data_IF_195597553091
#
_entry.id   IF_195597553091
#
_cell.length_a   1.000
_cell.length_b   1.000
_cell.length_c   1.000
_cell.angle_alpha   90.00
_cell.angle_beta   90.00
_cell.angle_gamma   90.00
#
_symmetry.space_group_name_H-M   'P 1'
#
loop_
_entity.id
_entity.type
_entity.pdbx_description
1 polymer ?
#
# COMPACT_ATOMS: atom_id res chain seq x y z
N UNK A 1 27.34 -11.66 -1.24
CA UNK A 1 26.72 -10.19 -1.24
C UNK A 1 25.26 -9.95 -0.25
N UNK A 2 25.39 -9.25 0.95
CA UNK A 2 25.14 -9.02 1.85
C UNK A 2 23.66 -8.84 1.38
N UNK A 3 22.43 -9.14 1.83
CA UNK A 3 20.98 -9.06 1.08
C UNK A 3 20.81 -7.50 1.71
N UNK A 4 19.60 -6.71 0.80
CA UNK A 4 19.46 -5.39 0.57
C UNK A 4 18.72 -5.12 1.69
N UNK A 5 18.61 -6.14 2.92
CA UNK A 5 17.40 -6.03 3.71
C UNK A 5 17.86 -6.30 5.49
N UNK A 6 17.62 -4.96 5.27
CA UNK A 6 17.87 -4.75 7.28
C UNK A 6 16.63 -5.15 7.96
N UNK A 7 16.54 -5.48 8.94
CA UNK A 7 14.80 -6.29 9.79
C UNK A 7 14.96 -5.14 11.49
N UNK A 8 14.35 -4.17 11.83
CA UNK A 8 15.22 -3.09 12.88
C UNK A 8 13.57 -3.58 14.00
N UNK A 9 14.09 -4.76 15.07
CA UNK A 9 12.70 -4.79 16.04
C UNK A 9 12.55 -3.71 16.94
N UNK A 10 12.11 -2.72 17.12
CA UNK A 10 11.95 -1.89 18.39
C UNK A 10 11.74 -2.32 19.45
N UNK A 11 11.99 -3.59 20.67
CA UNK A 11 11.64 -4.64 20.93
C UNK A 11 12.38 -4.31 22.56
N UNK A 12 12.95 -3.07 23.15
CA UNK A 12 12.94 -3.07 24.52
C UNK A 12 12.05 -3.62 25.39
N UNK A 13 10.96 -2.86 24.93
CA UNK A 13 9.69 -3.41 26.39
C UNK A 13 9.54 -5.08 26.13
N UNK A 14 10.17 -5.85 25.10
CA UNK A 14 9.62 -7.34 24.96
C UNK A 14 8.19 -7.57 24.35
N UNK A 15 7.57 -6.62 23.84
CA UNK A 15 6.26 -6.74 23.37
C UNK A 15 5.79 -7.18 21.98
N UNK A 16 7.07 -7.04 21.37
CA UNK A 16 7.56 -8.46 20.17
C UNK A 16 7.62 -9.19 20.27
N UNK A 17 8.16 -9.45 21.35
CA UNK A 17 8.94 -10.96 22.00
C UNK A 17 8.16 -12.25 21.07
N UNK A 18 6.79 -12.36 21.49
CA UNK A 18 5.99 -13.10 21.03
C UNK A 18 5.73 -13.71 19.40
N UNK A 19 6.22 -12.68 18.41
CA UNK A 19 5.74 -12.68 17.05
C UNK A 19 7.74 -12.28 16.69
N UNK A 20 8.34 -12.57 17.13
CA UNK A 20 9.60 -12.01 16.39
C UNK A 20 9.99 -12.65 15.13
N UNK A 21 9.75 -14.15 15.47
CA UNK A 21 10.16 -14.99 14.43
C UNK A 21 8.64 -15.03 12.91
N UNK A 22 7.49 -15.00 13.71
CA UNK A 22 6.56 -14.49 12.80
C UNK A 22 7.17 -13.53 11.45
N UNK A 23 7.77 -12.20 12.37
CA UNK A 23 7.59 -10.61 11.81
C UNK A 23 9.10 -10.99 10.70
N UNK A 24 9.97 -11.90 11.15
CA UNK A 24 11.49 -11.11 10.77
C UNK A 24 10.91 -12.44 9.33
N UNK A 25 10.36 -13.82 9.23
CA UNK A 25 9.72 -15.14 8.83
C UNK A 25 8.85 -14.25 7.31
N UNK A 26 7.85 -13.51 7.72
CA UNK A 26 6.47 -12.82 6.92
C UNK A 26 7.61 -11.60 6.35
N UNK A 27 8.29 -10.76 6.86
CA UNK A 27 9.15 -10.00 6.11
C UNK A 27 10.15 -10.39 5.08
N UNK A 28 10.71 -11.01 5.15
CA UNK A 28 11.60 -11.70 4.17
C UNK A 28 11.17 -12.22 3.07
N UNK A 29 10.05 -13.38 3.42
CA UNK A 29 9.46 -13.42 2.75
C UNK A 29 8.64 -13.11 1.65
N UNK A 30 7.82 -11.72 2.15
CA UNK A 30 7.15 -10.69 1.27
C UNK A 30 8.26 -10.16 0.29
N UNK A 31 9.56 -9.66 0.87
CA UNK A 31 10.69 -9.37 0.01
C UNK A 31 11.27 -10.04 -0.85
N UNK A 32 11.46 -10.93 -0.69
CA UNK A 32 11.69 -12.16 -1.23
C UNK A 32 10.97 -12.52 -2.92
N UNK A 33 9.61 -12.31 -2.47
CA UNK A 33 8.82 -12.62 -3.55
C UNK A 33 8.60 -11.37 -4.16
N UNK A 34 8.32 -10.04 -3.62
CA UNK A 34 8.45 -8.51 -4.47
C UNK A 34 9.59 -8.33 -5.10
N UNK A 35 10.54 -9.06 -4.95
CA UNK A 35 12.24 -8.96 -5.51
C UNK A 35 11.93 -9.49 -6.83
N UNK A 36 11.46 -10.59 -7.10
CA UNK A 36 10.65 -11.45 -8.22
C UNK A 36 10.05 -10.37 -9.65
N UNK A 37 9.50 -9.39 -9.49
CA UNK A 37 8.86 -8.60 -9.93
C UNK A 37 8.92 -7.28 -9.82
N UNK A 38 9.59 -6.18 -8.81
CA UNK A 38 10.54 -5.39 -8.76
C UNK A 38 11.58 -4.99 -8.35
N UNK A 39 12.93 -4.66 -9.08
CA UNK A 39 13.87 -4.26 -8.90
C UNK A 39 13.97 -3.66 -7.24
N UNK A 40 14.47 -4.17 -6.36
CA UNK A 40 13.94 -3.64 -4.51
C UNK A 40 15.43 -2.91 -4.41
N UNK A 41 16.01 -1.75 -4.02
CA UNK A 41 17.41 -1.60 -3.76
C UNK A 41 17.39 -1.66 -2.19
N UNK A 42 18.60 -0.82 -1.72
CA UNK A 42 18.71 -1.33 -0.59
C UNK A 42 17.65 -1.00 0.56
N UNK A 43 17.06 -1.51 1.50
CA UNK A 43 15.78 -1.59 2.05
C UNK A 43 16.07 -1.49 4.00
N UNK A 44 15.84 -0.58 4.91
CA UNK A 44 15.54 -0.43 6.18
C UNK A 44 13.86 -0.93 6.43
N UNK A 45 13.67 -1.88 6.93
CA UNK A 45 12.70 -2.53 7.79
C UNK A 45 12.32 -2.28 9.29
N UNK A 46 11.55 -1.09 10.02
CA UNK A 46 11.54 -0.82 11.18
C UNK A 46 9.83 -1.18 11.71
N UNK A 47 9.93 -1.75 13.16
CA UNK A 47 8.85 -2.36 13.06
C UNK A 47 8.93 -2.16 14.74
N UNK A 48 7.82 -1.36 15.05
CA UNK A 48 6.91 -1.42 16.61
C UNK A 48 6.11 -2.21 16.93
N UNK A 49 5.96 -2.28 18.34
CA UNK A 49 4.33 -2.75 18.88
C UNK A 49 3.88 -1.10 19.37
N UNK A 50 2.62 -1.64 18.78
CA UNK A 50 1.33 -0.34 18.95
C UNK A 50 0.28 -0.58 18.58
N UNK A 51 -0.90 0.45 19.19
CA UNK A 51 -2.59 0.04 19.10
C UNK A 51 -2.74 0.94 17.68
N UNK A 52 -1.85 1.59 17.10
CA UNK A 52 -2.67 2.40 15.96
C UNK A 52 -2.36 1.26 14.70
N UNK A 53 -3.34 0.59 14.44
CA UNK A 53 -3.30 -0.33 13.30
C UNK A 53 -4.43 -0.78 12.48
N UNK A 54 -4.69 -0.66 11.25
CA UNK A 54 -5.65 -1.88 10.71
C UNK A 54 -6.63 -2.54 11.65
N UNK A 55 -7.18 -2.56 12.19
CA UNK A 55 -7.70 -3.54 12.91
C UNK A 55 -7.91 -5.08 12.23
N UNK A 56 -8.73 -4.34 11.32
CA UNK A 56 -8.81 -6.24 10.30
C UNK A 56 -7.18 -6.43 9.74
N UNK A 57 -6.28 -6.23 10.19
CA UNK A 57 -4.93 -6.84 10.42
C UNK A 57 -3.69 -6.94 11.26
N UNK A 58 -4.48 -6.04 12.36
CA UNK A 58 -3.21 -5.96 13.47
C UNK A 58 -2.20 -5.31 13.49
N UNK A 59 -2.40 -4.96 11.80
CA UNK A 59 -0.97 -4.18 11.54
C UNK A 59 -1.24 -2.63 10.63
N UNK A 60 0.09 -2.13 10.34
CA UNK A 60 0.04 -0.80 9.15
C UNK A 60 1.70 -0.66 8.96
N UNK A 61 1.72 -0.30 7.66
CA UNK A 61 2.35 0.01 6.95
C UNK A 61 2.73 1.31 6.52
N UNK A 62 4.24 2.12 6.26
CA UNK A 62 4.11 3.61 6.00
C UNK A 62 5.71 3.33 5.13
N UNK A 63 5.48 3.88 4.40
CA UNK A 63 6.73 4.24 3.52
C UNK A 63 6.97 5.01 2.91
N UNK A 64 8.01 6.13 4.20
CA UNK A 64 7.99 7.75 3.50
C UNK A 64 9.26 7.91 2.36
N UNK A 65 9.92 6.81 2.50
CA UNK A 65 11.14 7.13 1.06
C UNK A 65 11.59 6.03 0.93
N UNK A 66 12.05 5.35 -0.64
CA UNK A 66 13.14 4.54 -1.37
C UNK A 66 13.57 3.31 -0.40
N UNK A 67 13.97 3.96 0.65
CA UNK A 67 14.67 3.11 1.56
C UNK A 67 14.73 2.78 2.82
N UNK A 68 13.20 3.01 2.95
CA UNK A 68 12.85 2.55 4.57
C UNK A 68 10.83 2.10 4.58
N UNK A 69 10.92 0.97 5.04
CA UNK A 69 9.73 1.04 5.53
C UNK A 69 9.21 0.80 6.88
N UNK A 70 8.23 1.46 7.58
CA UNK A 70 7.66 1.71 9.05
C UNK A 70 6.65 0.98 9.52
N UNK A 71 6.49 -0.41 10.46
CA UNK A 71 5.41 -0.86 10.34
C UNK A 71 4.79 -0.91 11.80
N UNK A 72 3.51 -0.49 12.12
CA UNK A 72 3.61 -1.02 13.65
C UNK A 72 2.67 -2.04 13.66
N UNK A 73 3.00 -2.66 14.38
CA UNK A 73 2.41 -4.23 14.55
C UNK A 73 1.70 -4.26 16.48
N UNK A 74 0.31 -4.87 16.19
CA UNK A 74 -0.01 -5.07 17.72
C UNK A 74 -0.30 -6.30 18.12
N UNK A 75 0.80 -6.68 19.24
CA UNK A 75 1.10 -8.28 19.20
C UNK A 75 -0.24 -8.98 19.38
N UNK A 76 -1.32 -8.34 20.22
CA UNK A 76 -2.14 -8.86 20.97
C UNK A 76 -3.43 -8.83 20.01
N UNK A 77 -3.41 -8.31 19.29
CA UNK A 77 -4.38 -8.26 18.05
C UNK A 77 -4.23 -9.81 17.32
N UNK A 78 -6.18 -10.37 17.07
CA UNK A 78 -5.84 -11.88 16.77
C UNK A 78 -5.74 -11.65 15.10
N UNK A 79 -5.63 -11.11 14.49
CA UNK A 79 -5.90 -10.74 13.13
C UNK A 79 -4.39 -10.65 12.57
N UNK A 80 -3.24 -10.33 12.97
CA UNK A 80 -1.94 -10.82 12.99
C UNK A 80 -1.39 -11.81 13.04
N UNK A 81 -2.01 -12.50 13.91
CA UNK A 81 -2.04 -13.92 14.21
C UNK A 81 -2.26 -15.23 12.95
N UNK A 82 -3.62 -14.51 13.13
CA UNK A 82 -4.22 -15.31 12.19
C UNK A 82 -3.88 -15.63 10.91
N UNK A 83 -3.30 -13.86 10.06
CA UNK A 83 -2.63 -13.79 9.09
C UNK A 83 -3.56 -14.24 8.00
N UNK A 84 -4.70 -14.10 7.78
CA UNK A 84 -5.53 -14.69 6.94
C UNK A 84 -5.31 -14.41 5.24
N UNK A 85 -4.86 -15.19 4.32
CA UNK A 85 -4.57 -14.91 3.25
C UNK A 85 -3.43 -13.81 3.11
N UNK A 86 -2.59 -13.97 4.03
CA UNK A 86 -1.05 -13.40 3.99
C UNK A 86 -0.86 -12.19 3.91
N UNK A 87 -2.25 -11.91 5.16
CA UNK A 87 -2.33 -10.13 5.26
C UNK A 87 -1.38 -9.30 5.54
N UNK A 88 -0.30 -10.09 6.30
CA UNK A 88 1.32 -9.37 6.58
C UNK A 88 1.98 -9.27 5.39
N UNK A 89 2.12 -10.03 4.56
CA UNK A 89 3.27 -10.19 3.14
C UNK A 89 2.41 -9.40 2.49
N UNK A 90 1.21 -9.30 2.18
CA UNK A 90 0.04 -8.72 1.33
C UNK A 90 0.77 -6.81 1.85
N UNK A 91 0.74 -6.54 2.72
CA UNK A 91 0.60 -5.22 2.98
C UNK A 91 2.28 -4.78 3.18
N UNK A 92 3.16 -5.78 3.53
CA UNK A 92 4.77 -5.42 2.98
C UNK A 92 4.85 -5.35 1.99
N UNK A 93 4.42 -6.02 0.51
CA UNK A 93 4.65 -5.99 -0.56
C UNK A 93 3.64 -4.86 -1.52
N UNK A 94 2.83 -4.31 -0.80
CA UNK A 94 2.36 -2.94 -1.04
C UNK A 94 3.64 -1.85 -0.20
N UNK A 95 3.64 -1.95 0.57
CA UNK A 95 5.15 -0.55 1.03
C UNK A 95 6.38 -1.09 0.00
N UNK A 96 6.86 -2.22 0.03
CA UNK A 96 7.81 -2.27 -0.84
C UNK A 96 7.42 -1.75 -2.47
N UNK A 97 6.79 -1.82 -2.54
CA UNK A 97 6.01 -1.12 -3.92
C UNK A 97 5.53 0.59 -4.04
N UNK A 98 5.31 0.81 -3.28
CA UNK A 98 6.07 2.67 -2.71
C UNK A 98 6.82 2.47 -2.73
N UNK A 99 8.17 1.67 -2.14
CA UNK A 99 9.64 2.14 -2.07
C UNK A 99 10.30 2.00 -3.46
N UNK A 100 10.10 1.30 -3.97
CA UNK A 100 10.31 1.16 -5.62
C UNK A 100 9.54 2.51 -6.33
N UNK A 101 8.84 2.63 -6.10
CA UNK A 101 8.14 4.12 -7.05
C UNK A 101 8.72 4.82 -6.39
N UNK A 102 9.56 5.22 -4.93
CA UNK A 102 10.14 6.45 -4.36
C UNK A 102 11.19 6.79 -5.00
N UNK A 103 11.58 6.09 -6.00
CA UNK A 103 12.79 5.96 -6.78
C UNK A 103 12.67 6.81 -8.39
N UNK A 104 11.14 6.92 -8.71
CA UNK A 104 10.89 7.25 -9.79
C UNK A 104 10.00 8.85 -9.54
N UNK A 105 8.57 8.58 -9.75
CA UNK A 105 8.00 9.64 -9.71
C UNK A 105 7.40 9.83 -7.71
N UNK A 106 7.87 9.62 -6.94
CA UNK A 106 7.44 9.22 -5.36
C UNK A 106 6.51 9.20 -5.45
N UNK A 107 5.36 9.18 -4.17
CA UNK A 107 4.34 8.91 -3.33
C UNK A 107 3.26 9.67 -4.24
N UNK A 108 3.59 11.26 -4.26
CA UNK A 108 3.28 12.55 -4.98
C UNK A 108 2.80 13.55 -3.80
N UNK A 109 2.64 14.93 -4.56
CA UNK A 109 1.94 15.79 -3.70
C UNK A 109 0.49 16.63 -4.11
N UNK A 110 0.03 15.74 -5.06
CA UNK A 110 -1.04 16.12 -5.33
C UNK A 110 -2.12 15.21 -5.39
N UNK A 111 -3.45 15.35 -5.71
CA UNK A 111 -4.40 14.34 -5.22
C UNK A 111 -4.42 13.25 -6.28
N UNK A 112 -4.13 13.53 -7.20
CA UNK A 112 -4.24 12.85 -8.53
C UNK A 112 -2.90 11.14 -8.10
N UNK A 113 -2.09 12.08 -8.28
CA UNK A 113 -0.38 11.19 -7.87
C UNK A 113 -0.60 10.50 -6.20
N UNK A 114 -1.38 10.72 -5.64
CA UNK A 114 -1.85 10.07 -4.43
C UNK A 114 -2.44 8.86 -4.26
N UNK A 115 -3.60 9.15 -5.00
CA UNK A 115 -4.69 8.09 -5.56
C UNK A 115 -3.91 7.00 -6.81
N UNK A 116 -3.33 7.69 -7.57
CA UNK A 116 -2.44 6.68 -8.09
C UNK A 116 -1.44 5.59 -7.50
N UNK A 117 -0.45 6.37 -6.54
CA UNK A 117 0.12 5.34 -6.10
C UNK A 117 -0.04 4.49 -5.27
N UNK A 118 -1.71 4.51 -4.21
CA UNK A 118 -2.40 3.75 -3.79
C UNK A 118 -3.22 2.17 -4.36
N UNK A 119 -3.63 2.83 -5.93
CA UNK A 119 -3.87 1.93 -6.43
C UNK A 119 -3.19 1.24 -7.29
N UNK A 120 -2.11 1.42 -7.46
CA UNK A 120 -0.82 0.63 -8.39
C UNK A 120 -0.30 0.04 -7.23
N UNK A 121 0.02 0.31 -5.54
CA UNK A 121 0.11 -0.61 -4.95
C UNK A 121 -0.76 -2.01 -4.37
N UNK A 122 -2.06 -1.57 -4.18
CA UNK A 122 -3.02 -2.50 -4.06
C UNK A 122 -3.07 -3.63 -5.10
N UNK A 123 -3.16 -2.90 -6.88
CA UNK A 123 -3.40 -3.86 -7.86
C UNK A 123 -2.40 -4.82 -7.80
N UNK A 124 -0.85 -4.00 -7.58
CA UNK A 124 0.80 -4.84 -7.62
C UNK A 124 0.37 -6.21 -6.82
N UNK A 125 0.01 -5.86 -5.34
CA UNK A 125 -0.44 -7.17 -4.05
C UNK A 125 -1.38 -8.18 -4.94
N UNK A 126 -1.88 -7.47 -5.55
CA UNK A 126 -3.52 -8.71 -6.52
C UNK A 126 -2.49 -9.38 -7.71
N UNK A 127 -1.43 -8.61 -8.44
CA UNK A 127 -0.62 -9.48 -9.42
C UNK A 127 0.11 -10.47 -9.10
N UNK A 128 0.78 -10.24 -7.31
CA UNK A 128 1.89 -11.00 -6.95
C UNK A 128 0.70 -11.97 -6.19
N UNK A 129 0.22 -11.79 -5.19
CA UNK A 129 -0.62 -12.98 -4.35
C UNK A 129 -1.83 -13.12 -4.93
N UNK A 130 -2.57 -12.57 -5.98
CA UNK A 130 -4.13 -12.96 -6.52
C UNK A 130 -5.06 -12.81 -5.64
N UNK A 131 -6.29 -13.30 -5.46
CA UNK A 131 -7.29 -12.49 -5.11
C UNK A 131 -7.15 -13.34 -3.12
N UNK A 132 -7.48 -12.20 -2.38
CA UNK A 132 -9.03 -11.29 -2.86
C UNK A 132 -8.70 -10.10 -2.72
N UNK A 133 -9.24 -9.19 -3.24
CA UNK A 133 -9.36 -7.85 -2.98
C UNK A 133 -9.09 -7.17 -1.30
N UNK A 134 -8.47 -6.32 -1.00
CA UNK A 134 -8.60 -6.07 0.45
C UNK A 134 -9.41 -5.04 0.71
N UNK A 135 -10.35 -5.15 1.86
CA UNK A 135 -11.52 -4.09 1.87
C UNK A 135 -11.60 -2.89 1.40
N UNK A 136 -10.40 -2.17 1.57
CA UNK A 136 -10.29 -0.84 1.06
C UNK A 136 -10.10 -0.39 -0.33
N UNK A 137 -10.17 -1.40 -0.88
CA UNK A 137 -10.07 -1.41 -2.69
C UNK A 137 -11.48 -1.82 -3.51
N UNK A 138 -12.53 -2.52 -2.44
CA UNK A 138 -13.88 -2.61 -2.65
C UNK A 138 -14.40 -1.59 -1.63
N UNK A 139 -14.62 -0.79 -0.68
CA UNK A 139 -15.52 -0.43 0.09
C UNK A 139 -16.68 0.34 0.23
N UNK A 140 -16.60 0.73 -1.74
CA UNK A 140 -17.77 1.46 -1.98
C UNK A 140 -18.42 0.60 -3.43
N UNK A 141 -19.72 0.54 -3.72
CA UNK A 141 -20.20 -0.15 -4.96
C UNK A 141 -19.69 1.56 -6.21
N UNK A 142 -19.34 0.99 -7.19
CA UNK A 142 -19.33 1.72 -8.21
C UNK A 142 -20.14 2.88 -8.71
N UNK A 143 -21.38 2.75 -8.75
CA UNK A 143 -22.13 3.77 -8.65
C UNK A 143 -21.87 4.68 -7.54
N UNK A 144 -21.94 4.34 -6.36
CA UNK A 144 -21.75 5.51 -4.81
C UNK A 144 -20.54 6.15 -5.23
N UNK A 145 -19.24 5.31 -6.14
CA UNK A 145 -17.90 6.29 -6.47
C UNK A 145 -17.77 7.09 -7.31
N UNK A 146 -19.00 6.86 -8.37
CA UNK A 146 -18.71 8.12 -9.17
C UNK A 146 -18.74 9.75 -9.28
N UNK A 147 -19.21 9.75 -8.12
CA UNK A 147 -19.98 11.35 -8.00
C UNK A 147 -18.30 12.02 -7.51
N UNK A 148 -17.89 11.01 -6.32
CA UNK A 148 -16.25 11.22 -5.82
C UNK A 148 -15.50 11.14 -6.59
N UNK A 149 -14.96 10.16 -7.96
CA UNK A 149 -14.12 10.39 -8.72
C UNK A 149 -14.43 11.86 -9.82
N UNK A 150 -15.32 11.87 -9.73
CA UNK A 150 -15.46 13.42 -10.89
C UNK A 150 -15.00 14.73 -10.01
N UNK A 151 -15.07 14.51 -8.70
CA UNK A 151 -14.72 15.62 -7.70
C UNK A 151 -13.39 15.54 -7.64
N UNK A 152 -12.79 14.29 -7.47
CA UNK A 152 -11.54 13.76 -7.45
C UNK A 152 -10.68 14.28 -8.66
N UNK A 153 -10.94 14.13 -10.05
CA UNK A 153 -10.27 14.79 -11.21
C UNK A 153 -10.54 16.03 -11.21
N UNK A 154 -11.59 16.54 -10.78
CA UNK A 154 -11.58 18.23 -10.39
C UNK A 154 -10.44 19.05 -10.22
N UNK A 155 -10.34 17.93 -8.96
CA UNK A 155 -8.92 18.43 -7.66
C UNK A 155 -7.27 17.81 -7.84
N UNK A 156 -7.66 16.85 -9.48
CA UNK A 156 -6.06 16.31 -9.59
C UNK A 156 -4.97 16.98 -9.18
N UNK A 157 -4.64 17.90 -10.04
CA UNK A 157 -3.42 18.94 -9.53
C UNK A 157 -3.50 19.52 -8.16
N UNK A 158 -4.23 19.31 -7.36
CA UNK A 158 -4.47 20.32 -6.05
C UNK A 158 -3.72 19.30 -4.82
N UNK A 159 -3.16 19.84 -3.86
CA UNK A 159 -2.40 19.38 -2.93
C UNK A 159 -3.80 19.21 -1.94
N UNK A 160 -3.37 17.84 -1.26
CA UNK A 160 -5.04 16.79 -0.50
C UNK A 160 -4.14 16.71 1.05
N UNK A 161 -4.98 16.14 1.47
CA UNK A 161 -5.01 16.23 3.35
C UNK A 161 -4.73 14.55 3.09
N UNK A 162 -3.80 13.86 3.35
CA UNK A 162 -3.63 12.26 2.94
C UNK A 162 -5.13 11.96 4.34
N UNK A 163 -4.85 12.03 5.47
CA UNK A 163 -5.70 11.55 6.44
C UNK A 163 -7.21 11.56 6.66
N UNK A 164 -7.65 12.64 5.41
CA UNK A 164 -8.92 12.89 5.00
C UNK A 164 -9.58 12.02 3.95
N UNK A 165 -8.32 12.21 3.01
CA UNK A 165 -8.45 11.06 1.83
C UNK A 165 -8.76 9.44 2.33
N UNK A 166 -8.20 9.32 2.64
CA UNK A 166 -7.48 7.49 3.15
C UNK A 166 -8.21 7.14 4.19
N UNK A 167 -8.22 7.74 5.10
CA UNK A 167 -8.65 7.38 6.95
C UNK A 167 -9.94 7.79 6.94
N UNK A 168 -10.38 8.60 6.35
CA UNK A 168 -11.76 9.25 6.82
C UNK A 168 -11.73 10.02 7.18
N UNK A 169 -10.48 10.69 7.83
CA UNK A 169 -10.85 12.00 8.72
C UNK A 169 -11.61 13.18 8.78
N UNK A 170 -12.59 13.39 9.00
CA UNK A 170 -13.40 14.50 8.36
C UNK A 170 -14.75 14.51 7.84
N UNK A 171 -15.05 14.85 6.58
CA UNK A 171 -16.19 14.70 5.79
C UNK A 171 -16.32 14.00 4.89
N UNK A 172 -15.53 13.44 4.53
CA UNK A 172 -15.47 12.41 3.97
C UNK A 172 -15.29 10.66 4.35
N UNK A 173 -15.63 9.70 3.87
CA UNK A 173 -15.63 8.32 4.12
C UNK A 173 -14.69 7.72 4.12
N UNK A 174 -14.13 6.89 4.93
CA UNK A 174 -12.78 5.66 5.37
C UNK A 174 -12.71 4.98 4.13
N UNK A 175 -11.49 5.07 3.91
CA UNK A 175 -10.88 4.44 2.52
C UNK A 175 -11.23 5.12 1.35
N UNK A 176 -12.04 6.02 0.94
CA UNK A 176 -12.48 6.74 -0.45
C UNK A 176 -11.18 6.31 -1.02
N UNK A 177 -10.47 7.28 -0.92
CA UNK A 177 -9.35 7.21 -1.74
C UNK A 177 -8.42 5.89 -1.96
N UNK A 178 -8.61 5.01 -1.57
CA UNK A 178 -7.92 3.61 -2.11
C UNK A 178 -8.95 2.98 -2.68
N UNK A 179 -10.17 3.19 -2.73
CA UNK A 179 -11.22 2.58 -3.89
C UNK A 179 -11.00 3.80 -5.00
N UNK A 180 -11.17 4.99 -4.75
CA UNK A 180 -10.98 5.25 -5.91
C UNK A 180 -9.77 5.06 -6.89
N UNK A 181 -8.40 5.30 -5.82
CA UNK A 181 -7.31 4.90 -7.01
C UNK A 181 -7.31 3.56 -7.89
N UNK A 182 -7.45 2.37 -6.89
CA UNK A 182 -8.54 0.81 -7.50
C UNK A 182 -8.97 1.30 -8.86
N UNK A 183 -10.32 2.07 -8.60
CA UNK A 183 -11.52 2.12 -9.69
C UNK A 183 -10.38 3.01 -10.82
N UNK A 184 -9.39 3.68 -10.48
CA UNK A 184 -8.74 4.61 -11.55
C UNK A 184 -7.85 3.59 -12.22
N UNK A 185 -7.05 2.86 -12.00
CA UNK A 185 -5.93 1.94 -11.98
C UNK A 185 -6.65 0.44 -12.86
N UNK A 186 -7.84 0.51 -11.96
CA UNK A 186 -8.18 -0.88 -13.21
C UNK A 186 -9.30 -0.31 -14.35
N UNK A 187 -9.57 0.23 -14.28
CA UNK A 187 -10.29 1.18 -15.64
C UNK A 187 -9.15 1.02 -16.30
N UNK A 188 -7.91 2.08 -16.28
CA UNK A 188 -6.74 2.16 -16.82
C UNK A 188 -6.17 0.52 -17.70
N UNK A 189 -6.25 -0.20 -16.68
CA UNK A 189 -5.74 -1.38 -17.41
C UNK A 189 -6.81 -2.79 -17.96
N UNK A 190 -8.27 -2.05 -18.07
CA UNK A 190 -9.15 -2.89 -18.77
C UNK A 190 -8.73 -2.26 -20.44
N UNK A 191 -8.58 -1.17 -20.37
CA UNK A 191 -8.32 -0.31 -21.83
C UNK A 191 -6.57 -0.87 -21.98
N UNK A 192 -5.39 -0.71 -21.78
CA UNK A 192 -4.73 -1.51 -21.97
C UNK A 192 -4.04 -2.93 -21.47
N UNK A 193 -4.56 -3.77 -21.87
CA UNK A 193 -3.88 -4.54 -21.43
C UNK A 193 -3.12 -5.60 -21.31
N UNK A 194 -1.59 -5.12 -21.99
CA UNK A 194 -0.36 -5.39 -21.57
C UNK A 194 0.35 -5.04 -20.63
N UNK A 195 -0.44 -3.73 -20.05
CA UNK A 195 0.15 -3.14 -18.81
C UNK A 195 0.06 -3.81 -17.58
N UNK A 196 0.59 -3.65 -16.42
CA UNK A 196 0.80 -4.05 -15.06
C UNK A 196 0.78 -3.45 -14.35
N UNK A 197 0.95 -3.23 -12.67
CA UNK A 197 1.02 -2.43 -11.66
C UNK A 197 2.76 -2.26 -11.89
N UNK A 198 3.30 -3.91 -12.04
CA UNK A 198 4.87 -3.63 -11.89
C UNK A 198 4.88 -3.29 -12.96
N UNK A 199 4.90 -3.24 -14.03
CA UNK A 199 5.78 -2.71 -15.34
C UNK A 199 5.30 -0.72 -15.19
N UNK A 200 4.10 -0.31 -14.65
CA UNK A 200 3.58 1.07 -14.16
C UNK A 200 4.19 1.44 -12.84
N UNK A 201 5.36 0.55 -11.92
CA UNK A 201 5.19 1.35 -11.43
C UNK A 201 6.10 3.08 -10.96
N UNK A 202 6.43 3.42 -12.43
CA UNK A 202 7.03 4.45 -12.24
C UNK A 202 6.55 5.39 -13.43
N UNK A 203 5.15 5.20 -13.47
CA UNK A 203 4.33 6.07 -14.98
C UNK A 203 3.79 6.93 -13.54
N UNK A 204 3.63 7.94 -14.60
CA UNK A 204 3.23 9.78 -14.19
C UNK A 204 1.51 9.16 -13.93
N UNK A 205 0.75 9.84 -13.18
CA UNK A 205 -0.49 9.85 -13.00
C UNK A 205 -1.19 10.47 -13.65
N UNK A 206 -1.19 11.02 -14.78
CA UNK A 206 -1.60 11.54 -15.63
C UNK A 206 -2.16 10.71 -16.35
N UNK A 207 -0.88 9.66 -16.85
CA UNK A 207 -1.43 8.69 -17.76
C UNK A 207 -2.99 7.75 -16.96
N UNK A 208 -3.02 7.58 -16.30
CA UNK A 208 -4.08 6.99 -15.53
C UNK A 208 -5.50 8.31 -15.27
N UNK A 209 -5.27 9.19 -15.51
CA UNK A 209 -6.46 10.43 -15.81
C UNK A 209 -7.22 9.98 -16.77
N UNK A 210 -8.27 9.90 -16.71
CA UNK A 210 -9.53 9.96 -17.74
C UNK A 210 -9.70 11.06 -19.04
N UNK A 211 -9.66 10.50 -19.91
CA UNK A 211 -9.79 11.57 -21.47
C UNK A 211 -10.96 11.99 -20.86
N UNK A 212 -11.45 13.76 -21.17
CA UNK A 212 -12.60 14.39 -21.31
C UNK A 212 -13.65 14.22 -22.36
#
# INVERSE_FOLDING_TARGET
MSEPLEIHLLNATGRLRPVVSFLHSRIRAAVEETARHLPLGPLDVVVEAGPRVIPEKGAVGYTPHANAIFVTVDPDNPALVADENRAFERMIAHELHHAVRWTGPGYGTHLGEGLISEGLACRFVREVYGPPFEPWEKAFHPFDLAPHRDAALERWDKAYNHPRWFMGTGDLPRWLGYSLGTDLVERHLADHPHDSATGLVHADADRFRPSA
#
